data_IF_360691447576
#
_entry.id   IF_360691447576
#
_cell.length_a   1.000
_cell.length_b   1.000
_cell.length_c   1.000
_cell.angle_alpha   90.00
_cell.angle_beta   90.00
_cell.angle_gamma   90.00
#
_symmetry.space_group_name_H-M   'P 1'
#
loop_
_entity.id
_entity.type
_entity.pdbx_description
1 polymer ?
#
# COMPACT_ATOMS: atom_id res chain seq x y z
N UNK A 1 -7.10 35.61 -2.34
CA UNK A 1 -7.06 34.59 -1.85
C UNK A 1 -5.67 34.70 -1.15
N UNK A 2 -5.75 34.22 0.66
CA UNK A 2 -4.08 34.54 1.12
C UNK A 2 -3.69 33.09 0.28
N UNK A 3 -2.52 33.80 -0.22
CA UNK A 3 -1.19 32.88 -0.59
C UNK A 3 -1.23 31.42 0.66
N UNK A 4 -1.17 30.77 0.05
CA UNK A 4 -1.04 28.78 0.67
C UNK A 4 -0.25 28.87 1.50
N UNK A 5 1.22 29.24 0.61
CA UNK A 5 2.53 29.00 0.74
C UNK A 5 2.90 29.99 2.78
N UNK A 6 1.85 31.41 2.45
CA UNK A 6 2.25 32.49 3.96
C UNK A 6 1.16 31.46 4.97
N UNK A 7 -0.14 30.97 4.87
CA UNK A 7 -0.46 30.36 5.82
C UNK A 7 0.13 29.28 6.11
N UNK A 8 0.62 28.43 5.63
CA UNK A 8 1.73 27.53 6.06
C UNK A 8 2.59 27.77 6.68
N UNK A 9 3.54 29.01 6.26
CA UNK A 9 4.18 29.64 7.38
C UNK A 9 4.21 29.90 8.38
N UNK A 10 3.22 30.58 8.69
CA UNK A 10 1.99 31.54 9.80
C UNK A 10 1.75 30.39 10.94
N UNK A 11 1.48 29.13 10.16
CA UNK A 11 1.34 27.80 10.72
C UNK A 11 2.62 27.29 11.88
N UNK A 12 3.87 26.95 10.96
CA UNK A 12 5.09 26.74 11.29
C UNK A 12 5.59 27.77 12.06
N UNK A 13 5.50 28.80 12.37
CA UNK A 13 5.71 30.21 13.10
C UNK A 13 5.04 30.04 14.20
N UNK A 14 3.80 29.43 14.37
CA UNK A 14 3.34 29.51 15.53
C UNK A 14 3.46 27.98 16.36
N UNK A 15 4.22 27.03 15.37
CA UNK A 15 4.13 25.75 16.22
C UNK A 15 5.80 26.16 16.72
N UNK A 16 6.94 26.91 15.74
CA UNK A 16 7.88 26.82 16.41
C UNK A 16 8.05 28.04 17.86
N UNK A 17 7.04 29.04 17.69
CA UNK A 17 7.27 29.70 19.17
C UNK A 17 6.66 29.05 20.25
N UNK A 18 5.80 28.23 20.06
CA UNK A 18 5.46 27.45 21.26
C UNK A 18 6.74 26.42 21.67
N UNK A 19 7.30 25.64 20.37
CA UNK A 19 8.46 24.80 20.90
C UNK A 19 9.74 25.29 21.77
N UNK A 20 9.84 26.14 20.93
CA UNK A 20 11.28 26.93 21.16
C UNK A 20 10.69 28.94 21.32
N UNK A 21 10.21 29.13 22.46
CA UNK A 21 10.30 30.69 22.42
C UNK A 21 11.38 31.64 22.58
N UNK A 22 12.81 31.40 22.62
CA UNK A 22 13.45 31.74 22.90
C UNK A 22 14.68 32.11 21.81
N UNK A 23 14.31 31.04 20.76
CA UNK A 23 15.10 30.86 19.50
C UNK A 23 15.37 31.88 18.65
N UNK A 24 16.06 32.26 18.30
CA UNK A 24 16.42 33.80 17.39
C UNK A 24 16.38 33.07 15.57
N UNK A 25 16.91 32.04 15.80
CA UNK A 25 16.45 31.36 14.03
C UNK A 25 15.40 31.10 13.54
N UNK A 26 14.84 31.74 12.52
CA UNK A 26 13.33 31.24 11.71
C UNK A 26 13.80 30.18 10.94
N UNK A 27 12.73 29.13 11.23
CA UNK A 27 12.83 28.29 9.70
C UNK A 27 12.56 28.79 8.40
N UNK A 28 11.71 29.91 8.33
CA UNK A 28 12.25 30.67 7.00
C UNK A 28 13.47 31.29 6.19
N UNK A 29 14.32 31.36 7.43
CA UNK A 29 15.65 31.35 7.00
C UNK A 29 16.56 30.42 6.57
N UNK A 30 16.14 29.07 7.25
CA UNK A 30 16.80 27.89 7.52
C UNK A 30 15.97 26.92 7.32
N UNK A 31 16.32 26.26 5.90
CA UNK A 31 15.70 25.38 5.25
C UNK A 31 15.90 23.89 6.04
N UNK A 32 17.17 23.63 7.08
CA UNK A 32 17.49 22.46 8.15
C UNK A 32 16.66 22.63 9.52
N UNK A 33 16.14 23.55 10.03
CA UNK A 33 15.26 24.29 10.67
C UNK A 33 13.75 23.66 9.96
N UNK A 34 13.42 24.41 9.05
CA UNK A 34 12.11 24.11 8.57
C UNK A 34 11.97 22.52 8.10
N UNK A 35 12.87 21.55 7.84
CA UNK A 35 12.74 20.20 7.61
C UNK A 35 12.37 19.36 9.02
N UNK A 36 12.85 19.54 10.07
CA UNK A 36 12.88 19.10 11.67
C UNK A 36 11.51 19.89 12.16
N UNK A 37 11.49 20.83 11.74
CA UNK A 37 9.79 21.21 12.20
C UNK A 37 9.01 20.68 11.69
N UNK A 38 8.84 20.07 10.18
CA UNK A 38 7.71 19.75 9.35
C UNK A 38 7.60 18.47 9.85
N UNK A 39 8.83 17.89 10.23
CA UNK A 39 8.68 16.28 10.61
C UNK A 39 8.32 16.05 11.86
N UNK A 40 8.92 16.94 12.92
CA UNK A 40 8.03 17.22 14.45
C UNK A 40 6.86 17.48 14.38
N UNK A 41 6.22 17.96 13.23
CA UNK A 41 5.04 18.17 13.02
C UNK A 41 3.94 17.14 13.05
N UNK A 42 4.51 16.85 12.11
CA UNK A 42 3.25 15.33 10.95
C UNK A 42 3.89 14.20 12.31
N UNK A 43 4.83 14.22 13.13
CA UNK A 43 4.90 13.24 13.76
C UNK A 43 3.86 13.65 15.02
N UNK A 44 3.44 14.59 15.86
CA UNK A 44 2.33 15.16 16.67
C UNK A 44 1.14 15.00 15.83
N UNK A 45 0.96 15.54 14.72
CA UNK A 45 -0.60 15.07 14.12
C UNK A 45 -0.56 13.79 14.09
N UNK A 46 0.31 12.97 13.64
CA UNK A 46 -0.14 11.62 13.72
C UNK A 46 -0.97 10.98 15.12
N UNK A 47 0.24 11.66 16.29
CA UNK A 47 0.04 10.86 17.16
C UNK A 47 -1.70 11.55 17.71
N UNK A 48 -1.62 12.57 17.75
CA UNK A 48 -3.18 13.50 17.81
C UNK A 48 -4.21 12.84 17.09
N UNK A 49 -4.13 12.01 15.87
CA UNK A 49 -4.86 11.53 14.87
C UNK A 49 -5.53 10.09 15.39
N UNK A 50 -4.48 9.65 16.06
CA UNK A 50 -4.40 8.16 16.70
C UNK A 50 -5.57 8.52 17.77
N UNK A 51 -5.36 9.25 18.53
CA UNK A 51 -5.94 9.44 19.86
C UNK A 51 -7.51 10.21 19.46
N UNK A 52 -7.56 10.53 18.21
CA UNK A 52 -9.23 10.28 17.86
C UNK A 52 -9.70 9.30 16.93
N UNK A 53 -8.76 8.38 16.21
CA UNK A 53 -9.39 7.51 15.44
C UNK A 53 -9.38 7.98 14.06
N UNK A 54 -8.38 8.75 13.58
CA UNK A 54 -8.21 9.36 12.36
C UNK A 54 -7.37 8.57 11.70
N UNK A 55 -7.50 8.44 10.37
CA UNK A 55 -6.50 7.74 9.44
C UNK A 55 -5.53 8.56 8.74
N UNK A 56 -4.44 8.96 9.28
CA UNK A 56 -3.76 9.97 8.71
C UNK A 56 -3.21 10.11 7.73
N UNK A 57 -2.31 8.30 7.98
CA UNK A 57 -1.93 7.50 6.73
C UNK A 57 -2.53 7.62 5.81
N UNK A 58 -3.87 7.11 5.20
CA UNK A 58 -4.28 6.98 4.46
C UNK A 58 -4.54 8.64 4.09
N UNK A 59 -4.79 9.53 4.91
CA UNK A 59 -5.34 11.27 4.25
C UNK A 59 -3.58 11.55 3.76
N UNK A 60 -2.79 11.39 4.21
CA UNK A 60 -1.25 11.55 3.94
C UNK A 60 -1.11 11.00 2.65
N UNK A 61 -1.14 10.01 2.22
CA UNK A 61 -1.37 8.92 0.90
C UNK A 61 -2.27 9.79 -0.01
N UNK A 62 -3.33 10.04 0.68
CA UNK A 62 -4.50 10.55 -0.54
C UNK A 62 -4.07 12.20 -1.02
N UNK A 63 -3.24 13.03 -0.08
CA UNK A 63 -2.87 13.93 -0.43
C UNK A 63 -1.85 14.59 -0.81
N UNK A 64 -0.53 13.05 -0.97
CA UNK A 64 0.76 12.77 -1.47
C UNK A 64 -0.10 12.33 -3.09
N UNK A 65 -1.21 11.93 -2.61
CA UNK A 65 -1.55 11.46 -4.54
C UNK A 65 -2.03 12.66 -5.36
N UNK A 66 -2.97 13.53 -4.68
CA UNK A 66 -3.57 15.03 -5.33
C UNK A 66 -2.29 15.75 -5.53
N UNK A 67 -1.90 15.70 -4.82
CA UNK A 67 -0.06 16.64 -5.11
C UNK A 67 0.53 16.01 -6.54
N UNK A 68 0.70 14.59 -6.80
CA UNK A 68 0.97 14.12 -7.79
C UNK A 68 0.09 14.45 -8.93
N UNK A 69 -1.15 14.16 -8.66
CA UNK A 69 -2.58 14.56 -9.84
C UNK A 69 -2.36 15.88 -10.45
N UNK A 70 -2.05 17.19 -9.42
CA UNK A 70 -2.35 17.93 -9.70
C UNK A 70 -0.63 18.55 -10.59
N UNK A 71 0.26 18.02 -10.60
CA UNK A 71 1.22 18.41 -11.11
C UNK A 71 1.78 18.33 -12.36
N UNK A 72 0.83 17.62 -13.58
CA UNK A 72 1.19 17.45 -14.68
C UNK A 72 0.65 17.82 -15.66
N UNK A 73 0.81 18.83 -17.08
CA UNK A 73 -0.13 19.40 -17.91
C UNK A 73 0.40 17.97 -18.84
N UNK A 74 -0.37 16.55 -18.60
CA UNK A 74 -0.63 15.31 -19.83
C UNK A 74 -1.65 14.36 -18.82
N UNK A 75 -2.56 14.81 -19.14
CA UNK A 75 -3.68 13.43 -18.82
C UNK A 75 -3.53 12.32 -19.95
N UNK A 76 -1.80 11.42 -19.77
CA UNK A 76 -1.98 10.34 -20.45
C UNK A 76 -1.86 9.02 -19.62
N UNK A 77 -2.45 7.94 -20.52
CA UNK A 77 -2.57 6.94 -19.37
C UNK A 77 -1.57 5.97 -18.72
N UNK A 78 -0.30 6.50 -19.50
CA UNK A 78 1.01 6.13 -18.41
C UNK A 78 0.95 6.54 -17.40
N UNK A 79 0.58 7.26 -16.41
CA UNK A 79 0.61 7.67 -15.39
C UNK A 79 -0.01 6.39 -14.42
N UNK A 80 -0.14 5.01 -15.09
CA UNK A 80 -0.60 4.12 -14.02
C UNK A 80 0.16 3.63 -12.83
N UNK A 81 1.46 3.72 -12.56
CA UNK A 81 2.20 3.52 -11.40
C UNK A 81 2.45 4.10 -10.39
N UNK A 82 1.57 3.64 -9.36
CA UNK A 82 1.26 4.40 -8.06
C UNK A 82 1.99 3.46 -6.97
N UNK A 83 1.76 3.90 -5.83
CA UNK A 83 2.30 2.38 -4.59
C UNK A 83 0.71 2.15 -4.77
N UNK A 84 0.38 0.70 -4.56
CA UNK A 84 -0.80 0.14 -4.33
C UNK A 84 -1.15 -0.32 -5.64
N UNK A 85 -0.80 0.22 -6.94
CA UNK A 85 -1.36 -0.17 -8.19
C UNK A 85 -1.05 -1.76 -8.61
N UNK A 86 -2.09 -2.22 -9.17
CA UNK A 86 -2.13 -3.82 -9.95
C UNK A 86 -1.06 -3.86 -10.84
N UNK A 87 0.05 -4.18 -11.12
CA UNK A 87 0.90 -4.01 -12.06
C UNK A 87 1.50 -5.91 -12.41
N UNK A 88 1.81 -5.49 -13.44
CA UNK A 88 1.99 -6.81 -14.39
C UNK A 88 3.53 -6.36 -15.46
N UNK A 89 4.48 -7.02 -15.37
CA UNK A 89 5.47 -6.87 -16.65
C UNK A 89 5.31 -7.20 -18.13
N UNK A 90 5.24 -5.64 -18.54
CA UNK A 90 4.77 -6.31 -19.90
C UNK A 90 5.50 -7.49 -21.22
N UNK A 91 4.61 -8.15 -21.29
CA UNK A 91 4.88 -9.23 -22.64
C UNK A 91 5.26 -9.07 -23.73
N UNK A 92 6.36 -9.02 -24.33
CA UNK A 92 6.89 -8.22 -25.34
C UNK A 92 6.11 -9.46 -26.65
N UNK A 93 5.50 -8.89 -27.39
CA UNK A 93 4.67 -9.59 -28.75
C UNK A 93 5.58 -11.15 -29.09
N UNK A 94 5.33 -11.68 -29.20
CA UNK A 94 5.92 -13.29 -29.98
C UNK A 94 5.28 -13.26 -31.11
N UNK A 95 6.00 -13.03 -32.18
CA UNK A 95 5.86 -13.32 -33.67
C UNK A 95 5.18 -14.27 -34.27
N UNK A 96 4.89 -15.36 -32.78
CA UNK A 96 4.11 -17.14 -32.85
C UNK A 96 2.80 -17.20 -32.30
N UNK A 97 2.41 -15.86 -31.19
CA UNK A 97 1.46 -16.07 -30.08
C UNK A 97 1.37 -17.36 -29.54
N UNK A 98 2.68 -18.05 -29.37
CA UNK A 98 2.55 -18.71 -28.05
C UNK A 98 3.16 -17.50 -27.25
N UNK A 99 2.55 -17.09 -26.05
CA UNK A 99 2.89 -16.60 -24.60
C UNK A 99 4.44 -16.84 -24.13
N UNK A 100 5.14 -16.46 -24.85
CA UNK A 100 6.46 -16.24 -24.24
C UNK A 100 6.25 -16.79 -22.43
N UNK A 101 6.90 -18.13 -21.54
CA UNK A 101 6.65 -18.78 -20.58
C UNK A 101 7.46 -18.01 -19.90
N UNK A 102 6.82 -16.62 -19.57
CA UNK A 102 7.12 -16.08 -18.18
C UNK A 102 6.03 -16.02 -17.37
N UNK A 103 6.01 -16.25 -16.34
CA UNK A 103 5.12 -16.81 -15.16
C UNK A 103 4.60 -15.40 -15.48
N UNK A 104 3.05 -15.19 -14.96
CA UNK A 104 2.10 -14.06 -15.07
C UNK A 104 2.45 -13.63 -13.57
N UNK A 105 3.45 -13.00 -13.17
CA UNK A 105 3.94 -11.93 -12.11
C UNK A 105 3.26 -10.93 -11.89
N UNK A 106 2.35 -11.25 -11.99
CA UNK A 106 0.86 -9.65 -10.90
C UNK A 106 1.29 -9.42 -9.79
N UNK A 107 1.66 -8.21 -9.34
CA UNK A 107 1.67 -7.60 -7.87
C UNK A 107 1.32 -6.40 -7.96
N UNK A 108 1.98 -5.99 -6.96
CA UNK A 108 2.01 -4.72 -6.05
C UNK A 108 2.89 -3.62 -6.36
N UNK A 109 2.84 -2.43 -6.53
CA UNK A 109 3.73 -1.53 -6.25
C UNK A 109 4.11 -1.27 -4.90
N UNK A 110 5.13 -1.06 -4.20
CA UNK A 110 4.98 -0.93 -2.90
C UNK A 110 6.57 0.01 -2.05
N UNK A 111 7.32 0.26 -3.44
CA UNK A 111 8.12 1.60 -3.57
C UNK A 111 8.38 1.68 -5.07
N UNK A 112 8.76 3.01 -5.17
CA UNK A 112 8.95 3.84 -6.54
C UNK A 112 10.39 4.58 -5.83
N UNK A 113 11.52 4.72 -6.48
CA UNK A 113 12.56 5.44 -6.94
C UNK A 113 13.11 5.99 -7.76
N UNK A 114 13.83 7.14 -7.96
CA UNK A 114 13.77 7.45 -9.29
C UNK A 114 15.69 7.32 -8.75
N UNK A 115 16.05 6.93 -10.69
CA UNK A 115 17.31 6.76 -11.03
C UNK A 115 18.19 7.75 -11.50
N UNK A 116 19.46 7.65 -11.51
CA UNK A 116 20.52 8.54 -11.86
C UNK A 116 19.73 9.67 -13.08
N UNK A 117 19.49 8.26 -13.74
CA UNK A 117 19.00 8.38 -15.23
C UNK A 117 17.62 9.03 -15.57
N UNK A 118 17.11 9.25 -14.78
CA UNK A 118 15.15 10.02 -14.17
C UNK A 118 14.43 9.19 -14.57
N UNK A 119 14.76 7.95 -14.64
CA UNK A 119 14.07 6.97 -14.85
C UNK A 119 13.44 6.44 -13.68
N UNK A 120 12.13 6.17 -13.69
CA UNK A 120 11.14 5.81 -12.59
C UNK A 120 11.60 4.04 -12.03
N UNK A 121 12.17 3.85 -10.90
CA UNK A 121 12.42 2.47 -10.57
C UNK A 121 11.43 1.87 -9.74
N UNK A 122 10.71 0.99 -9.96
CA UNK A 122 9.63 0.45 -8.60
C UNK A 122 9.97 -0.85 -8.32
N UNK A 123 9.61 -1.16 -7.42
CA UNK A 123 9.25 -1.98 -6.44
C UNK A 123 8.48 -3.01 -6.73
N UNK A 124 8.05 -3.91 -7.10
CA UNK A 124 6.71 -4.72 -7.09
C UNK A 124 6.53 -5.99 -6.27
N UNK A 125 5.72 -6.00 -5.35
CA UNK A 125 5.59 -7.26 -4.44
C UNK A 125 4.61 -7.92 -4.94
N UNK A 126 4.59 -9.51 -5.39
CA UNK A 126 3.93 -10.30 -5.81
C UNK A 126 3.57 -11.48 -4.93
N UNK A 127 2.20 -11.84 -4.80
CA UNK A 127 1.68 -12.67 -3.85
C UNK A 127 2.23 -13.82 -4.33
N UNK A 128 2.60 -14.64 -2.59
CA UNK A 128 3.22 -15.86 -3.06
C UNK A 128 4.88 -16.20 -2.99
N UNK A 129 5.38 -14.53 -3.85
CA UNK A 129 6.80 -15.01 -3.76
C UNK A 129 7.47 -14.03 -2.57
N UNK A 130 8.38 -14.26 -1.90
CA UNK A 130 9.56 -13.43 -0.52
C UNK A 130 10.13 -12.86 -0.96
N UNK A 131 10.83 -12.64 -2.61
CA UNK A 131 11.49 -11.21 -2.87
C UNK A 131 10.52 -10.12 -3.67
N UNK A 132 10.51 -8.73 -3.53
CA UNK A 132 10.26 -7.90 -4.55
C UNK A 132 10.84 -8.31 -5.56
N UNK A 133 10.01 -7.83 -6.47
CA UNK A 133 10.78 -7.63 -7.93
C UNK A 133 10.99 -6.27 -8.00
N UNK A 134 12.30 -5.65 -8.05
CA UNK A 134 12.72 -4.53 -9.00
C UNK A 134 12.80 -4.61 -10.44
N UNK A 135 12.30 -2.97 -11.38
CA UNK A 135 11.57 -3.50 -12.42
C UNK A 135 11.87 -1.50 -13.23
N UNK A 136 11.50 -1.36 -14.39
CA UNK A 136 11.18 0.41 -14.43
C UNK A 136 9.80 -0.09 -14.98
N UNK A 137 9.14 1.30 -14.27
CA UNK A 137 7.97 1.79 -14.73
C UNK A 137 7.65 1.70 -16.16
N UNK A 138 8.31 1.13 -17.37
CA UNK A 138 8.23 1.58 -18.47
C UNK A 138 8.09 0.06 -19.15
N UNK A 139 8.97 -0.99 -17.92
CA UNK A 139 8.57 -2.47 -18.27
C UNK A 139 7.32 -2.94 -17.40
N UNK A 140 6.62 -2.13 -17.21
CA UNK A 140 5.37 -2.41 -16.24
C UNK A 140 4.24 -2.44 -16.89
N UNK A 141 3.12 -2.69 -17.09
CA UNK A 141 1.50 -2.35 -17.08
C UNK A 141 0.61 -2.39 -16.34
N UNK A 142 -0.74 -2.13 -16.24
CA UNK A 142 -1.83 -2.34 -15.37
C UNK A 142 -2.11 -4.00 -16.02
N UNK A 143 -1.76 -4.63 -14.56
CA UNK A 143 -2.32 -5.89 -14.72
C UNK A 143 -3.87 -5.70 -14.82
N UNK A 144 -4.42 -7.15 -15.04
CA UNK A 144 -5.67 -7.70 -15.55
C UNK A 144 -6.42 -7.94 -14.13
N UNK A 145 -7.50 -6.97 -14.02
CA UNK A 145 -8.13 -7.37 -13.05
C UNK A 145 -8.04 -8.46 -12.41
N UNK A 146 -8.29 -8.65 -11.32
CA UNK A 146 -9.35 -9.98 -10.26
C UNK A 146 -10.30 -9.80 -10.86
N UNK A 147 -11.01 -11.04 -10.95
CA UNK A 147 -12.13 -11.50 -11.53
C UNK A 147 -13.32 -11.69 -10.27
N UNK A 148 -14.36 -11.09 -10.01
CA UNK A 148 -15.61 -10.95 -8.79
C UNK A 148 -15.49 -12.19 -8.38
N UNK A 149 -15.12 -12.38 -7.08
CA UNK A 149 -15.82 -13.48 -6.54
C UNK A 149 -17.01 -13.79 -5.01
N UNK A 150 -17.63 -13.80 -4.85
CA UNK A 150 -18.69 -13.93 -4.15
C UNK A 150 -18.07 -14.97 -3.43
N UNK A 151 -18.23 -14.52 -1.85
CA UNK A 151 -18.05 -14.86 -0.58
C UNK A 151 -19.13 -15.36 0.09
N UNK A 152 -18.95 -15.83 1.23
CA UNK A 152 -20.45 -16.46 1.88
C UNK A 152 -20.03 -15.60 3.56
N UNK A 153 -19.04 -15.49 3.75
CA UNK A 153 -18.49 -14.33 4.81
C UNK A 153 -17.92 -13.50 4.95
N UNK A 154 -17.63 -12.85 3.50
CA UNK A 154 -16.91 -11.74 3.34
C UNK A 154 -17.63 -10.32 1.87
N UNK A 155 -19.04 -11.06 1.19
CA UNK A 155 -19.38 -10.13 0.35
C UNK A 155 -18.66 -10.33 -0.74
N UNK A 156 -18.61 -9.43 -1.87
CA UNK A 156 -17.87 -10.15 -3.05
C UNK A 156 -17.00 -9.18 -3.11
N UNK A 157 -15.56 -9.86 -3.70
CA UNK A 157 -14.49 -9.32 -3.49
C UNK A 157 -14.26 -9.11 -4.98
N UNK A 158 -13.88 -7.73 -5.14
CA UNK A 158 -13.35 -7.48 -6.80
C UNK A 158 -12.21 -7.10 -7.21
N UNK A 159 -11.15 -6.86 -6.21
CA UNK A 159 -9.52 -6.61 -6.18
C UNK A 159 -8.76 -7.49 -6.07
N UNK A 160 -7.45 -7.69 -6.08
CA UNK A 160 -6.60 -8.37 -5.85
C UNK A 160 -5.87 -8.31 -4.14
N UNK A 161 -5.57 -6.76 -3.99
CA UNK A 161 -5.41 -5.96 -3.09
C UNK A 161 -6.44 -6.73 -1.36
N UNK A 162 -7.99 -6.38 -2.10
CA UNK A 162 -9.61 -6.62 -1.53
C UNK A 162 -9.01 -8.19 -0.69
N UNK A 163 -8.75 -8.87 -2.11
CA UNK A 163 -8.88 -10.51 -1.44
C UNK A 163 -7.43 -10.75 -0.87
N UNK A 164 -6.14 -10.30 -0.61
CA UNK A 164 -5.39 -10.45 0.25
C UNK A 164 -5.80 -10.43 1.69
N UNK A 165 -6.53 -8.99 1.83
CA UNK A 165 -7.03 -8.46 2.97
C UNK A 165 -8.25 -10.05 3.61
N UNK A 166 -8.94 -10.04 2.72
CA UNK A 166 -9.56 -10.51 3.11
C UNK A 166 -9.48 -12.03 3.50
N UNK A 167 -8.67 -12.13 2.62
CA UNK A 167 -8.16 -14.05 3.62
C UNK A 167 -6.65 -13.35 4.65
N UNK A 168 -6.43 -12.27 5.11
CA UNK A 168 -5.55 -12.25 6.32
C UNK A 168 -6.80 -12.17 7.26
N UNK A 169 -7.71 -11.28 7.07
CA UNK A 169 -9.38 -11.40 8.17
C UNK A 169 -9.62 -12.38 8.48
N UNK A 170 -10.17 -13.77 7.24
CA UNK A 170 -10.37 -14.91 7.47
C UNK A 170 -10.04 -15.54 8.29
N UNK A 171 -8.16 -15.84 7.89
CA UNK A 171 -7.48 -16.52 8.78
C UNK A 171 -7.22 -16.41 10.00
N UNK A 172 -7.39 -14.77 10.41
CA UNK A 172 -7.04 -14.38 11.71
C UNK A 172 -8.34 -14.31 12.62
N UNK A 173 -9.25 -14.64 12.10
CA UNK A 173 -10.45 -15.39 12.84
C UNK A 173 -10.84 -16.40 13.08
N UNK A 174 -10.53 -17.61 11.80
CA UNK A 174 -10.09 -18.80 12.53
C UNK A 174 -8.69 -19.10 13.19
N UNK A 175 -7.80 -18.19 12.99
CA UNK A 175 -7.32 -18.54 14.11
C UNK A 175 -7.85 -18.23 15.51
N UNK A 176 -7.79 -17.21 15.77
CA UNK A 176 -8.29 -16.94 17.27
C UNK A 176 -9.93 -17.66 17.61
N UNK A 177 -10.53 -18.00 16.56
CA UNK A 177 -11.42 -19.14 16.80
C UNK A 177 -11.12 -20.18 17.68
N UNK A 178 -9.87 -20.87 17.13
CA UNK A 178 -9.44 -22.54 17.14
C UNK A 178 -8.86 -21.66 18.67
N UNK A 179 -7.46 -20.71 18.76
CA UNK A 179 -6.84 -20.55 20.26
C UNK A 179 -8.25 -20.32 21.58
N UNK A 180 -9.37 -20.10 21.05
CA UNK A 180 -10.76 -19.64 21.95
C UNK A 180 -11.56 -21.09 22.20
N UNK A 181 -11.13 -22.42 21.55
CA UNK A 181 -11.73 -23.91 21.76
C UNK A 181 -13.32 -23.82 20.81
N UNK A 182 -13.29 -22.42 19.87
CA UNK A 182 -14.61 -22.59 19.13
C UNK A 182 -14.45 -23.79 18.26
N UNK A 183 -15.93 -23.96 17.64
CA UNK A 183 -16.01 -25.01 16.63
C UNK A 183 -15.55 -24.10 15.12
N UNK A 184 -15.03 -25.19 14.01
CA UNK A 184 -14.11 -24.63 12.74
C UNK A 184 -15.69 -23.60 11.98
N UNK A 185 -15.07 -22.91 11.51
CA UNK A 185 -16.22 -22.11 10.54
C UNK A 185 -16.27 -23.06 8.89
N UNK A 186 -16.89 -24.07 8.69
CA UNK A 186 -16.57 -24.57 7.38
C UNK A 186 -16.45 -23.51 6.42
N UNK A 187 -17.45 -22.24 6.56
CA UNK A 187 -17.80 -21.52 5.62
C UNK A 187 -16.40 -20.48 5.10
N UNK A 188 -15.87 -20.24 6.44
CA UNK A 188 -14.93 -19.32 6.52
C UNK A 188 -13.70 -19.64 5.73
N UNK A 189 -13.61 -21.75 6.05
CA UNK A 189 -12.65 -22.59 5.35
C UNK A 189 -12.46 -22.71 3.61
N UNK A 190 -14.11 -22.80 3.41
CA UNK A 190 -13.99 -22.32 2.10
C UNK A 190 -13.86 -20.83 1.16
N UNK A 191 -14.26 -19.95 1.91
CA UNK A 191 -13.72 -18.98 1.42
C UNK A 191 -12.67 -18.65 1.14
N UNK A 192 -11.95 -19.40 2.42
CA UNK A 192 -10.46 -18.74 2.40
C UNK A 192 -9.42 -19.39 0.95
N UNK A 193 -9.88 -20.93 0.87
CA UNK A 193 -9.62 -21.98 -0.19
C UNK A 193 -9.80 -21.41 -1.22
N UNK A 194 -10.58 -20.71 -1.79
CA UNK A 194 -11.24 -20.13 -3.08
C UNK A 194 -10.78 -18.69 -3.68
N UNK A 195 -10.63 -18.12 -1.99
CA UNK A 195 -9.69 -16.28 -2.42
C UNK A 195 -8.16 -16.90 -2.60
N UNK A 196 -7.90 -18.14 -2.12
CA UNK A 196 -6.54 -17.79 -1.97
C UNK A 196 -6.12 -18.56 -3.60
N UNK A 197 -7.02 -19.47 -3.67
CA UNK A 197 -6.74 -20.06 -5.33
C UNK A 197 -6.67 -18.73 -6.49
N UNK A 198 -7.84 -18.03 -6.25
CA UNK A 198 -8.02 -16.86 -6.77
C UNK A 198 -6.90 -16.45 -7.07
N UNK A 199 -6.95 -15.55 -6.16
CA UNK A 199 -5.29 -14.78 -5.96
C UNK A 199 -4.08 -15.67 -6.35
N UNK A 200 -3.98 -16.68 -6.55
CA UNK A 200 -2.81 -17.38 -6.98
C UNK A 200 -2.71 -17.83 -8.18
N UNK A 201 -4.51 -17.80 -9.34
CA UNK A 201 -4.14 -17.90 -10.69
C UNK A 201 -4.26 -16.32 -10.93
N UNK A 202 -4.36 -15.53 -10.60
CA UNK A 202 -3.63 -13.80 -10.56
C UNK A 202 -2.50 -13.95 -10.37
N UNK A 203 -1.72 -13.62 -9.58
CA UNK A 203 -0.58 -13.92 -9.05
C UNK A 203 -0.02 -14.57 -10.06
N UNK A 204 -0.12 -15.69 -10.54
CA UNK A 204 1.15 -16.72 -11.31
C UNK A 204 1.52 -17.22 -10.53
N UNK A 205 1.28 -17.66 -9.09
CA UNK A 205 1.78 -18.03 -8.07
C UNK A 205 1.15 -19.17 -7.62
N UNK A 206 1.47 -20.30 -6.17
CA UNK A 206 0.73 -21.17 -5.59
C UNK A 206 0.17 -20.85 -4.58
N UNK A 207 -0.69 -21.30 -4.68
CA UNK A 207 -1.89 -21.00 -3.43
C UNK A 207 -0.96 -21.60 -1.68
N UNK A 208 -0.06 -22.57 -1.51
CA UNK A 208 0.57 -22.16 -0.45
C UNK A 208 1.57 -21.68 -0.47
N UNK A 209 1.96 -21.23 -1.18
CA UNK A 209 3.02 -19.65 -1.29
C UNK A 209 2.80 -18.13 -0.74
N UNK A 210 1.34 -18.30 -1.13
CA UNK A 210 0.34 -17.07 -0.49
C UNK A 210 0.37 -17.11 0.73
N UNK A 211 -0.20 -18.21 0.80
CA UNK A 211 -0.62 -18.62 2.53
C UNK A 211 0.91 -18.12 3.42
N UNK A 212 1.97 -19.20 3.24
CA UNK A 212 3.07 -18.71 3.93
C UNK A 212 3.70 -17.40 3.73
N UNK A 213 3.90 -16.73 2.78
CA UNK A 213 3.70 -15.43 2.35
C UNK A 213 2.89 -14.44 3.34
N UNK A 214 1.91 -15.07 3.39
CA UNK A 214 0.89 -13.65 4.40
C UNK A 214 1.14 -14.02 6.21
N UNK A 215 1.71 -15.34 6.59
CA UNK A 215 1.98 -16.14 7.61
C UNK A 215 2.38 -15.04 8.51
N UNK A 216 3.33 -14.24 8.24
CA UNK A 216 3.70 -12.98 9.46
C UNK A 216 2.79 -12.06 9.76
N UNK A 217 2.15 -11.31 8.73
CA UNK A 217 0.97 -10.47 8.85
C UNK A 217 -0.53 -11.63 9.33
N UNK A 218 -0.57 -12.37 9.58
CA UNK A 218 -2.15 -12.82 9.95
C UNK A 218 -1.18 -13.61 11.90
N UNK A 219 -0.15 -13.45 11.75
CA UNK A 219 0.54 -13.87 13.13
C UNK A 219 0.66 -12.76 14.00
N UNK A 220 0.98 -11.82 13.41
CA UNK A 220 0.76 -9.89 14.06
C UNK A 220 -0.46 -9.98 14.09
N UNK A 221 -1.49 -9.87 13.65
CA UNK A 221 -2.90 -9.54 13.27
C UNK A 221 -3.80 -10.31 14.43
N UNK A 222 -3.19 -11.35 14.48
CA UNK A 222 -3.77 -12.61 15.41
C UNK A 222 -3.82 -11.70 17.00
N UNK A 223 -2.39 -11.52 17.68
CA UNK A 223 -2.41 -10.88 18.53
C UNK A 223 -3.26 -9.95 19.28
N UNK A 224 -3.59 -9.75 20.51
CA UNK A 224 -4.46 -8.91 20.83
C UNK A 224 -2.90 -7.49 20.96
N UNK A 225 -3.52 -5.99 20.79
CA UNK A 225 -2.39 -5.18 21.53
C UNK A 225 -2.52 -5.44 22.56
N UNK A 226 -0.93 -5.02 23.27
CA UNK A 226 -0.58 -5.22 24.86
C UNK A 226 -1.59 -4.20 25.33
N UNK A 227 -2.36 -4.66 26.82
CA UNK A 227 -3.20 -4.51 27.40
C UNK A 227 -2.34 -3.01 28.15
N UNK A 228 -2.52 -2.32 28.10
CA UNK A 228 -1.75 -1.16 28.96
C UNK A 228 -3.11 -0.96 29.69
#
# INVERSE_FOLDING_TARGET
>A
MPDHDEAVAAALDSYQYRLLPDHIHSHRADPTLAERLIDSFLQQLARYADRRDLDIHDTLAELHQQRIDRGGPDHAPEYSFRLGAQVQPRQPPTATGDNAGHPLWRGFITALAATPDGQAQCTVRIPGVNQALQITAAELEPADSLLPLPTRTAGIVITAAEAEQTIIDIAVRLKRAAGNGLATNEHALADLAQLTMRLSAWSGSQPDAIMRHLYDRITDAAHPPPQE
#
